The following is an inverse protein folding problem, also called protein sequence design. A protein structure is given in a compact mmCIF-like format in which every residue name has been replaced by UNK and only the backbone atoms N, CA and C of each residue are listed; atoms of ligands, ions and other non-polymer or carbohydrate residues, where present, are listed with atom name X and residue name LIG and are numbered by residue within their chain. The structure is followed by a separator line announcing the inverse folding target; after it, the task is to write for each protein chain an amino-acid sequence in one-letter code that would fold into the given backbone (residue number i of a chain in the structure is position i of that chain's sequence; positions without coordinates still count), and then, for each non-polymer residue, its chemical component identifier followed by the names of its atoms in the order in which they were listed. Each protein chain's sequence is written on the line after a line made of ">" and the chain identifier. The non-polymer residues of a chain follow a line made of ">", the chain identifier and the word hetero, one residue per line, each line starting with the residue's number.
data_IF_400674517858
#
_entry.id   IF_400674517858
#
_cell.length_a   1.000
_cell.length_b   1.000
_cell.length_c   1.000
_cell.angle_alpha   90.00
_cell.angle_beta   90.00
_cell.angle_gamma   90.00
#
_symmetry.space_group_name_H-M   'P 1'
#
loop_
_entity.id
_entity.type
_entity.pdbx_description
1 polymer ?
#
# COMPACT_ATOMS: atom_id res chain seq x y z
N UNK A 1 -29.61 -19.02 11.60
CA UNK A 1 -29.91 -17.54 11.94
C UNK A 1 -29.15 -16.38 12.35
N UNK A 2 -29.53 -15.34 11.57
CA UNK A 2 -28.90 -14.06 12.08
C UNK A 2 -28.56 -13.43 10.77
N UNK A 3 -29.36 -12.47 10.13
CA UNK A 3 -29.79 -11.55 9.34
C UNK A 3 -28.95 -10.10 9.98
N UNK A 4 -27.99 -10.01 9.04
CA UNK A 4 -27.66 -8.30 9.59
C UNK A 4 -28.44 -7.60 8.29
N UNK A 5 -29.39 -6.65 8.47
CA UNK A 5 -29.85 -5.17 8.17
C UNK A 5 -28.84 -4.85 7.31
N UNK A 6 -28.81 -4.75 5.61
CA UNK A 6 -28.17 -3.91 5.08
C UNK A 6 -28.89 -2.66 5.21
N UNK A 7 -28.36 -1.54 5.57
CA UNK A 7 -28.40 -0.19 4.42
C UNK A 7 -29.99 0.65 3.94
N UNK A 8 -30.58 1.50 4.50
CA UNK A 8 -31.30 2.89 4.44
C UNK A 8 -31.03 2.62 3.02
N UNK A 9 -31.71 2.31 1.84
CA UNK A 9 -32.57 2.61 1.21
C UNK A 9 -32.91 4.43 0.53
N UNK A 10 -31.43 5.05 0.75
CA UNK A 10 -31.75 6.45 0.07
C UNK A 10 -32.60 6.34 -1.68
N UNK A 11 -33.46 6.83 -1.92
CA UNK A 11 -34.53 6.35 -3.14
C UNK A 11 -33.74 7.10 -4.24
N UNK A 12 -33.45 6.21 -5.21
CA UNK A 12 -32.53 6.74 -6.45
C UNK A 12 -33.57 8.02 -7.23
N UNK A 13 -32.99 9.14 -7.08
CA UNK A 13 -34.29 9.68 -7.55
C UNK A 13 -33.71 10.00 -9.02
N UNK A 14 -34.63 9.58 -10.32
CA UNK A 14 -34.44 9.48 -11.60
C UNK A 14 -33.61 11.30 -11.93
N UNK A 15 -32.48 11.08 -13.01
CA UNK A 15 -31.58 12.09 -13.06
C UNK A 15 -32.19 13.75 -13.90
N UNK A 16 -33.44 13.40 -14.21
CA UNK A 16 -34.27 13.89 -14.78
C UNK A 16 -35.12 15.53 -13.55
N UNK A 17 -34.93 14.82 -13.17
CA UNK A 17 -35.79 15.82 -11.73
C UNK A 17 -35.07 17.17 -11.18
N UNK A 18 -33.19 16.94 -11.09
CA UNK A 18 -32.61 17.96 -10.50
C UNK A 18 -32.47 18.92 -11.73
N UNK A 19 -32.70 18.80 -12.87
CA UNK A 19 -32.27 19.74 -14.29
C UNK A 19 -33.58 20.68 -14.26
N UNK A 20 -35.13 20.27 -13.85
CA UNK A 20 -35.88 21.13 -13.48
C UNK A 20 -36.07 22.22 -12.64
N UNK A 21 -35.30 22.23 -11.42
CA UNK A 21 -35.45 22.68 -10.18
C UNK A 21 -34.35 24.26 -10.09
N UNK A 22 -33.47 23.84 -11.52
CA UNK A 22 -32.35 25.06 -11.30
C UNK A 22 -32.83 26.04 -12.34
N UNK A 23 -33.69 26.06 -13.43
CA UNK A 23 -33.98 26.81 -14.18
C UNK A 23 -35.00 28.60 -14.36
N UNK A 24 -35.37 28.40 -12.74
CA UNK A 24 -36.38 29.59 -12.29
C UNK A 24 -35.96 30.77 -12.36
N UNK A 25 -34.33 30.94 -12.25
CA UNK A 25 -33.85 32.06 -11.69
C UNK A 25 -33.09 32.98 -12.97
N UNK A 26 -32.79 31.93 -13.64
CA UNK A 26 -31.59 32.76 -14.65
C UNK A 26 -31.69 32.23 -16.46
N UNK A 27 -32.10 32.82 -17.17
CA UNK A 27 -32.12 32.83 -18.14
C UNK A 27 -30.66 32.16 -19.21
N UNK A 28 -29.51 31.75 -18.17
CA UNK A 28 -28.83 31.03 -18.42
C UNK A 28 -28.91 29.42 -18.25
N UNK A 29 -28.41 28.46 -19.37
CA UNK A 29 -28.70 27.63 -19.23
C UNK A 29 -27.48 26.37 -19.25
N UNK A 30 -27.16 25.66 -18.07
CA UNK A 30 -25.84 25.14 -17.72
C UNK A 30 -25.49 23.95 -18.71
N UNK A 31 -24.33 24.13 -19.44
CA UNK A 31 -23.69 23.37 -20.27
C UNK A 31 -23.23 22.16 -18.99
N UNK A 32 -24.01 20.73 -19.60
CA UNK A 32 -23.74 19.50 -18.88
C UNK A 32 -22.35 18.96 -19.84
N UNK A 33 -21.74 19.18 -19.03
CA UNK A 33 -20.32 18.69 -19.91
C UNK A 33 -20.30 17.02 -19.20
N UNK A 34 -20.63 16.02 -19.85
CA UNK A 34 -20.47 14.46 -19.02
C UNK A 34 -19.05 14.00 -20.04
N UNK A 35 -18.70 14.16 -19.01
CA UNK A 35 -17.09 13.12 -19.17
C UNK A 35 -17.45 11.75 -19.02
N UNK A 36 -17.50 11.00 -20.53
CA UNK A 36 -17.94 9.48 -20.65
C UNK A 36 -16.12 9.31 -20.71
N UNK A 37 -15.98 9.04 -19.49
CA UNK A 37 -14.73 8.05 -19.07
C UNK A 37 -14.84 6.89 -19.60
N UNK A 38 -14.25 6.67 -20.64
CA UNK A 38 -14.33 5.27 -20.92
C UNK A 38 -12.88 4.77 -20.63
N UNK A 39 -13.27 3.87 -19.33
CA UNK A 39 -11.86 3.23 -18.83
C UNK A 39 -10.90 2.07 -20.08
N UNK A 40 -9.96 2.90 -19.93
CA UNK A 40 -8.79 2.55 -20.68
C UNK A 40 -8.44 1.25 -20.04
N UNK A 41 -8.86 0.11 -20.79
CA UNK A 41 -8.61 -1.07 -20.46
C UNK A 41 -6.84 -1.19 -20.66
N UNK A 42 -6.53 -1.15 -19.49
CA UNK A 42 -4.98 -1.52 -19.07
C UNK A 42 -4.63 -2.33 -20.03
N UNK A 43 -3.63 -2.66 -20.74
CA UNK A 43 -3.09 -3.78 -21.42
C UNK A 43 -2.21 -5.19 -20.73
N UNK A 44 -2.61 -6.24 -20.94
CA UNK A 44 -2.45 -7.05 -20.11
C UNK A 44 -1.82 -8.51 -20.90
N UNK A 45 -0.87 -8.75 -19.99
CA UNK A 45 -0.04 -10.14 -20.87
C UNK A 45 -0.45 -11.47 -19.73
N UNK A 46 -0.35 -12.64 -20.59
CA UNK A 46 -0.98 -13.58 -19.99
C UNK A 46 0.40 -14.24 -19.06
N UNK A 47 0.21 -14.95 -18.17
CA UNK A 47 1.44 -15.21 -17.34
C UNK A 47 0.82 -17.05 -17.47
N UNK A 48 1.92 -17.58 -16.92
CA UNK A 48 1.89 -19.06 -16.80
C UNK A 48 2.04 -18.81 -14.74
N UNK A 49 1.36 -19.14 -14.03
CA UNK A 49 1.53 -20.14 -12.99
C UNK A 49 1.25 -21.20 -12.61
N UNK A 50 2.36 -21.61 -11.48
CA UNK A 50 2.14 -23.24 -11.26
C UNK A 50 1.33 -23.19 -9.62
N UNK A 51 0.59 -24.00 -9.64
CA UNK A 51 -0.80 -23.62 -8.56
C UNK A 51 -0.02 -25.43 -7.58
N UNK A 52 0.97 -24.95 -7.02
CA UNK A 52 1.81 -25.71 -6.12
C UNK A 52 1.75 -26.55 -5.08
N UNK A 53 0.00 -26.12 -4.70
CA UNK A 53 -0.85 -26.45 -3.49
C UNK A 53 -1.86 -27.67 -4.15
N UNK A 54 -1.71 -28.12 -5.47
CA UNK A 54 -2.73 -28.88 -6.30
C UNK A 54 -1.24 -29.98 -6.51
N UNK A 55 0.11 -29.78 -7.14
CA UNK A 55 1.19 -30.38 -7.17
C UNK A 55 1.42 -31.32 -6.26
N UNK A 56 1.21 -30.86 -4.41
CA UNK A 56 1.34 -31.61 -3.24
C UNK A 56 0.67 -32.62 -3.35
N UNK A 57 0.03 -32.66 -3.55
CA UNK A 57 -1.16 -33.78 -3.02
C UNK A 57 -1.42 -34.83 -4.07
N UNK A 58 -1.19 -34.29 -5.14
CA UNK A 58 -1.31 -35.18 -6.47
C UNK A 58 -0.67 -36.66 -6.08
N UNK A 59 -1.23 -37.75 -6.09
CA UNK A 59 -1.31 -39.08 -5.86
C UNK A 59 -0.26 -40.00 -7.17
N UNK A 60 -0.26 -39.16 -8.55
CA UNK A 60 0.67 -39.44 -9.02
C UNK A 60 2.21 -39.12 -8.78
N UNK A 61 2.19 -38.46 -8.05
CA UNK A 61 4.01 -38.40 -7.29
C UNK A 61 3.99 -39.30 -6.43
N UNK A 62 3.59 -40.01 -5.84
CA UNK A 62 3.77 -41.34 -5.22
C UNK A 62 4.17 -42.33 -5.84
N UNK A 63 3.51 -43.23 -7.23
CA UNK A 63 3.94 -44.02 -7.86
C UNK A 63 4.82 -43.81 -8.69
N UNK A 64 6.05 -42.63 -8.70
CA UNK A 64 7.16 -42.65 -9.53
C UNK A 64 8.11 -43.73 -9.25
N UNK A 65 8.42 -44.23 -11.00
CA UNK A 65 9.35 -44.96 -11.01
C UNK A 65 10.50 -43.97 -11.84
N UNK A 66 11.79 -44.37 -11.40
CA UNK A 66 12.82 -43.63 -12.20
C UNK A 66 12.52 -43.37 -13.80
N UNK A 67 12.04 -44.14 -14.25
CA UNK A 67 12.03 -44.30 -15.67
C UNK A 67 10.86 -43.30 -16.36
N UNK A 68 9.32 -43.15 -15.92
CA UNK A 68 8.46 -42.46 -15.95
C UNK A 68 8.50 -40.97 -15.15
N UNK A 69 9.68 -40.90 -13.70
CA UNK A 69 9.64 -39.40 -13.07
C UNK A 69 9.29 -37.99 -13.84
N UNK A 70 10.22 -37.90 -15.39
CA UNK A 70 9.77 -36.67 -15.76
C UNK A 70 9.07 -36.46 -16.49
N UNK A 71 8.17 -37.74 -17.36
CA UNK A 71 7.31 -37.54 -18.06
C UNK A 71 6.16 -37.20 -17.30
N UNK A 72 5.89 -37.69 -16.06
CA UNK A 72 4.74 -37.83 -15.27
C UNK A 72 4.72 -36.06 -14.26
N UNK A 73 6.05 -35.60 -13.63
CA UNK A 73 6.85 -34.80 -13.10
C UNK A 73 6.12 -33.41 -14.58
N UNK A 74 6.44 -34.14 -15.94
CA UNK A 74 6.11 -32.83 -16.87
C UNK A 74 4.35 -32.59 -16.78
N UNK A 75 3.74 -33.84 -17.40
CA UNK A 75 2.36 -33.92 -17.20
C UNK A 75 1.58 -33.06 -15.93
N UNK A 76 1.75 -33.32 -14.69
CA UNK A 76 1.39 -32.70 -13.60
C UNK A 76 2.24 -31.27 -13.55
N UNK A 77 2.63 -31.06 -13.79
CA UNK A 77 3.20 -29.52 -14.18
C UNK A 77 2.02 -28.77 -15.03
N UNK A 78 1.86 -29.47 -16.27
CA UNK A 78 1.50 -29.04 -16.96
C UNK A 78 -0.25 -28.58 -16.53
N UNK A 79 -0.60 -29.60 -15.86
CA UNK A 79 -2.40 -30.11 -15.79
C UNK A 79 -2.37 -28.98 -14.07
N UNK A 80 -1.48 -28.87 -13.55
CA UNK A 80 -1.45 -27.79 -12.43
C UNK A 80 -0.99 -25.89 -12.90
N UNK A 81 -0.79 -26.16 -14.34
CA UNK A 81 -0.64 -24.32 -14.52
C UNK A 81 -1.76 -23.83 -14.30
N UNK A 82 -2.07 -23.00 -14.30
CA UNK A 82 -3.07 -21.49 -14.10
C UNK A 82 -2.63 -20.58 -15.03
N UNK A 83 -2.93 -20.59 -16.13
CA UNK A 83 -2.86 -19.01 -16.99
C UNK A 83 -3.82 -18.02 -16.30
N UNK A 84 -3.00 -16.41 -16.30
CA UNK A 84 -3.72 -15.79 -15.30
C UNK A 84 -3.58 -14.39 -16.37
N UNK A 85 -4.35 -13.11 -16.39
CA UNK A 85 -3.92 -12.40 -16.81
C UNK A 85 -3.66 -11.09 -16.02
N UNK A 86 -2.17 -10.25 -16.41
CA UNK A 86 -1.50 -9.58 -15.12
C UNK A 86 -1.32 -8.37 -16.26
N UNK A 87 -1.81 -7.45 -15.65
CA UNK A 87 -1.73 -6.01 -16.46
C UNK A 87 -0.53 -5.31 -16.50
N UNK A 88 0.07 -5.14 -17.80
CA UNK A 88 1.55 -4.46 -17.93
C UNK A 88 1.56 -3.53 -16.71
N UNK A 89 2.51 -3.12 -16.36
CA UNK A 89 3.14 -2.19 -15.74
C UNK A 89 2.92 -2.62 -13.90
N UNK A 90 2.26 -4.40 -13.50
CA UNK A 90 2.26 -4.43 -12.90
C UNK A 90 4.04 -4.78 -12.09
N UNK A 91 3.99 -4.01 -10.58
CA UNK A 91 6.21 -4.77 -10.14
C UNK A 91 6.11 -5.76 -10.33
N UNK A 92 7.05 -6.24 -10.83
CA UNK A 92 7.76 -7.29 -10.57
C UNK A 92 8.10 -7.54 -9.24
N UNK A 93 7.40 -8.58 -8.49
CA UNK A 93 7.90 -9.25 -6.94
C UNK A 93 9.44 -9.56 -6.90
N UNK A 94 9.97 -8.74 -6.08
CA UNK A 94 11.33 -9.09 -5.39
C UNK A 94 11.75 -10.13 -4.87
N UNK A 95 12.38 -10.88 -5.62
CA UNK A 95 12.57 -12.25 -5.25
C UNK A 95 13.59 -12.56 -4.31
N UNK A 96 14.27 -11.45 -3.86
CA UNK A 96 15.24 -11.22 -2.72
C UNK A 96 14.45 -11.28 -1.68
N UNK A 97 13.63 -10.21 -1.56
CA UNK A 97 12.36 -9.94 -0.52
C UNK A 97 11.88 -11.42 -0.34
N UNK A 98 11.09 -11.85 -1.19
CA UNK A 98 10.70 -12.74 -0.88
C UNK A 98 11.30 -14.07 -0.27
N UNK A 99 12.67 -14.42 -0.72
CA UNK A 99 13.55 -15.30 -0.26
C UNK A 99 13.93 -15.31 1.20
N UNK A 100 14.14 -13.90 1.50
CA UNK A 100 14.40 -13.65 2.98
C UNK A 100 12.58 -13.50 3.96
N UNK A 101 12.06 -13.55 3.53
CA UNK A 101 10.49 -13.65 3.97
C UNK A 101 10.10 -15.58 4.00
N UNK A 102 10.39 -16.43 2.78
CA UNK A 102 10.64 -17.57 3.16
C UNK A 102 11.79 -17.92 4.30
N UNK A 103 12.83 -17.56 4.36
CA UNK A 103 13.80 -17.96 5.31
C UNK A 103 13.45 -17.78 6.77
N UNK A 104 12.70 -16.25 7.10
CA UNK A 104 12.18 -16.53 8.02
C UNK A 104 11.08 -17.22 8.53
N UNK A 105 10.05 -17.31 7.79
CA UNK A 105 9.33 -18.30 7.90
C UNK A 105 9.85 -19.61 8.45
N UNK A 106 10.79 -20.22 7.80
CA UNK A 106 11.40 -21.63 8.22
C UNK A 106 11.98 -21.53 9.53
N UNK A 107 12.70 -20.12 9.98
CA UNK A 107 13.47 -20.18 11.10
C UNK A 107 12.17 -20.09 12.32
N UNK A 108 11.12 -19.42 12.10
CA UNK A 108 9.84 -18.92 13.27
C UNK A 108 9.48 -21.00 13.33
N UNK A 109 9.16 -21.59 11.86
CA UNK A 109 8.78 -23.04 12.37
C UNK A 109 10.11 -23.84 13.15
N UNK A 110 10.94 -23.60 12.49
CA UNK A 110 11.70 -24.20 13.38
C UNK A 110 12.08 -23.97 14.95
N UNK A 111 11.98 -22.41 15.38
CA UNK A 111 11.70 -22.07 16.73
C UNK A 111 10.60 -22.51 17.44
N UNK A 112 9.62 -22.68 16.88
CA UNK A 112 8.32 -23.24 17.19
C UNK A 112 8.26 -25.22 17.88
N UNK A 113 9.29 -25.86 16.71
CA UNK A 113 9.35 -27.36 16.71
C UNK A 113 10.58 -27.54 18.08
N UNK A 114 11.46 -26.32 18.19
CA UNK A 114 12.96 -26.76 19.12
C UNK A 114 12.82 -25.25 20.02
N UNK A 115 11.75 -25.52 21.60
CA UNK A 115 11.60 -24.43 22.17
C UNK A 115 13.13 -23.88 22.85
N UNK A 116 13.59 -24.99 23.51
CA UNK A 116 15.19 -25.49 23.86
C UNK A 116 16.20 -24.64 23.42
N UNK A 117 16.52 -24.42 21.99
CA UNK A 117 17.15 -23.64 21.30
C UNK A 117 17.34 -22.21 21.62
N UNK A 118 18.00 -22.32 22.23
CA UNK A 118 18.60 -20.94 22.69
C UNK A 118 19.36 -19.45 21.49
N UNK A 119 19.86 -20.25 20.61
CA UNK A 119 19.62 -19.59 19.34
C UNK A 119 19.13 -19.36 18.13
N UNK A 120 18.02 -20.40 18.33
CA UNK A 120 17.09 -20.28 17.10
C UNK A 120 16.25 -19.06 17.33
N UNK A 121 15.78 -18.35 18.39
CA UNK A 121 14.87 -17.05 18.11
C UNK A 121 15.98 -16.10 17.98
N UNK A 122 17.25 -15.92 17.79
CA UNK A 122 18.30 -14.81 17.92
C UNK A 122 18.19 -15.24 16.17
N UNK A 123 18.39 -16.13 15.41
CA UNK A 123 18.83 -16.45 14.08
C UNK A 123 17.32 -16.09 13.31
N UNK A 124 15.74 -16.19 13.74
CA UNK A 124 14.93 -15.97 13.48
C UNK A 124 14.78 -14.29 13.45
N UNK A 125 14.84 -13.81 14.37
CA UNK A 125 14.93 -12.35 14.66
C UNK A 125 16.16 -11.55 13.40
N UNK A 126 17.15 -12.09 13.34
CA UNK A 126 18.46 -11.49 12.61
C UNK A 126 17.87 -11.65 11.16
N UNK A 127 17.29 -12.62 10.63
CA UNK A 127 16.79 -12.74 9.17
C UNK A 127 15.50 -12.00 8.80
N UNK A 128 14.44 -11.48 10.42
CA UNK A 128 13.88 -10.91 10.28
C UNK A 128 14.10 -9.25 9.56
N UNK A 129 15.11 -8.47 10.72
CA UNK A 129 15.74 -7.75 10.60
C UNK A 129 16.51 -7.82 9.15
N UNK A 130 17.04 -8.22 8.68
CA UNK A 130 17.48 -8.10 7.41
C UNK A 130 16.76 -7.82 6.53
N UNK A 131 15.55 -8.74 6.85
CA UNK A 131 14.30 -8.17 5.51
C UNK A 131 13.60 -7.11 5.60
N UNK A 132 13.35 -6.16 6.89
CA UNK A 132 12.91 -4.85 7.19
C UNK A 132 14.18 -4.31 6.83
N UNK A 133 15.20 -4.15 6.78
CA UNK A 133 16.44 -3.22 6.26
C UNK A 133 16.83 -3.15 4.92
N UNK A 134 16.19 -4.52 3.85
CA UNK A 134 15.93 -4.57 2.90
C UNK A 134 15.00 -4.25 2.32
N UNK A 135 14.06 -4.23 2.69
CA UNK A 135 12.58 -3.26 1.97
C UNK A 135 12.34 -1.90 2.56
N UNK A 136 13.24 -1.20 3.50
CA UNK A 136 12.94 -0.05 3.67
C UNK A 136 14.45 0.85 2.33
N UNK A 137 15.50 -0.16 2.32
CA UNK A 137 16.10 0.54 0.90
C UNK A 137 15.55 0.09 -0.09
N UNK A 138 14.67 -1.04 -0.27
CA UNK A 138 13.97 -0.70 -1.71
C UNK A 138 12.49 0.04 -1.55
N UNK A 139 12.04 0.83 -0.35
CA UNK A 139 11.47 1.65 -0.78
C UNK A 139 12.18 3.16 -1.11
N UNK A 140 13.30 3.43 -0.17
CA UNK A 140 14.17 4.47 -0.82
C UNK A 140 14.11 4.75 -2.03
N UNK A 141 14.84 3.15 -2.75
CA UNK A 141 15.20 3.05 -4.08
C UNK A 141 13.94 3.42 -5.12
N UNK A 142 12.83 3.01 -5.13
CA UNK A 142 11.23 2.88 -5.79
C UNK A 142 10.99 4.29 -5.63
N UNK A 143 11.30 4.83 -4.44
CA UNK A 143 10.49 6.12 -4.29
C UNK A 143 11.90 7.78 -4.99
N UNK A 144 12.99 7.40 -5.09
CA UNK A 144 13.83 7.72 -5.81
C UNK A 144 13.79 7.86 -7.37
N UNK A 145 13.19 6.59 -7.74
CA UNK A 145 12.93 6.10 -8.96
C UNK A 145 11.80 6.90 -9.91
N UNK A 146 10.48 7.01 -8.38
CA UNK A 146 9.45 7.75 -8.92
C UNK A 146 9.89 9.40 -8.97
N UNK A 147 10.77 10.00 -7.97
CA UNK A 147 10.86 10.99 -8.30
C UNK A 147 12.06 11.32 -9.58
N UNK A 148 12.47 10.74 -9.76
CA UNK A 148 13.57 10.49 -11.21
C UNK A 148 12.42 10.77 -12.70
N UNK A 149 10.90 10.02 -12.20
CA UNK A 149 10.13 9.63 -13.24
C UNK A 149 9.07 11.38 -13.19
N UNK A 150 9.11 11.86 -11.84
CA UNK A 150 8.10 13.04 -11.73
C UNK A 150 8.79 14.19 -12.31
N UNK A 151 8.07 14.40 -14.26
CA UNK A 151 8.66 15.17 -14.50
C UNK A 151 8.65 14.75 -16.56
N UNK A 152 8.77 13.05 -16.62
CA UNK A 152 8.65 12.67 -17.52
C UNK A 152 6.52 12.09 -18.03
N UNK A 153 6.20 13.23 -18.13
CA UNK A 153 4.34 12.93 -18.26
C UNK A 153 3.82 12.23 -17.10
N UNK A 154 4.35 12.43 -16.23
CA UNK A 154 3.71 12.19 -14.61
C UNK A 154 2.26 12.88 -14.75
N UNK A 155 1.25 12.08 -15.16
CA UNK A 155 -0.59 12.78 -14.94
C UNK A 155 -0.40 13.52 -13.25
N UNK A 156 -1.22 14.36 -13.65
CA UNK A 156 -1.94 14.81 -12.54
C UNK A 156 -2.46 14.18 -11.42
N UNK A 157 -3.01 12.97 -11.55
CA UNK A 157 -3.72 12.13 -11.04
C UNK A 157 -2.63 11.42 -9.98
N UNK A 158 -1.40 11.13 -10.46
CA UNK A 158 -0.42 10.21 -9.96
C UNK A 158 0.62 11.58 -8.76
N UNK A 159 0.23 12.72 -9.41
CA UNK A 159 0.94 13.85 -8.52
C UNK A 159 0.17 14.03 -7.21
N UNK A 160 -1.52 13.87 -7.29
CA UNK A 160 -2.22 14.01 -6.21
C UNK A 160 -2.49 12.81 -5.06
N UNK A 161 -1.91 11.78 -5.91
CA UNK A 161 -1.81 10.48 -4.81
C UNK A 161 -0.81 10.41 -4.32
N UNK A 162 0.63 10.80 -4.74
CA UNK A 162 1.33 11.03 -4.54
C UNK A 162 1.36 11.94 -2.77
N UNK A 163 0.81 13.42 -3.35
CA UNK A 163 0.66 14.54 -2.55
C UNK A 163 -0.38 14.15 -1.25
N UNK A 164 -0.99 13.03 -1.69
CA UNK A 164 -2.50 12.20 -0.81
C UNK A 164 -1.18 11.23 0.56
N UNK A 165 -0.14 10.78 -0.13
CA UNK A 165 0.35 9.33 0.40
C UNK A 165 1.20 10.64 1.57
N UNK A 166 1.98 11.43 1.32
CA UNK A 166 3.23 12.33 2.35
C UNK A 166 2.06 12.98 3.16
N UNK A 167 1.21 13.22 2.93
CA UNK A 167 0.01 14.19 4.01
C UNK A 167 -0.72 13.11 4.87
N UNK A 168 -1.11 11.82 4.28
CA UNK A 168 -1.48 10.86 5.07
C UNK A 168 -0.42 9.77 5.90
N UNK A 169 0.46 9.37 5.63
CA UNK A 169 1.57 8.99 6.41
C UNK A 169 1.51 9.70 7.87
N UNK A 170 0.63 9.07 8.83
CA UNK A 170 -0.22 9.24 9.70
C UNK A 170 0.74 10.44 10.57
N UNK A 171 0.06 11.02 11.19
CA UNK A 171 0.32 11.40 12.17
C UNK A 171 1.28 11.82 12.71
N UNK A 172 2.94 12.47 12.39
CA UNK A 172 3.73 12.17 12.38
C UNK A 172 3.99 12.45 14.13
N UNK A 173 4.64 11.72 14.74
CA UNK A 173 5.12 12.10 16.01
C UNK A 173 5.50 13.63 15.94
N UNK A 174 4.65 14.64 16.97
CA UNK A 174 4.80 15.95 16.40
C UNK A 174 5.90 16.43 16.36
N UNK A 175 6.64 16.96 15.30
CA UNK A 175 8.26 16.89 15.40
C UNK A 175 8.60 18.13 16.50
N UNK A 176 7.44 18.98 16.84
CA UNK A 176 7.72 19.74 17.77
C UNK A 176 7.84 19.20 19.26
N UNK A 177 7.41 17.97 19.62
CA UNK A 177 7.16 17.56 20.78
C UNK A 177 9.24 16.55 20.99
N UNK A 178 9.63 16.55 20.13
CA UNK A 178 10.86 16.05 20.31
C UNK A 178 12.00 16.96 20.03
N UNK A 179 11.98 18.73 19.49
CA UNK A 179 12.43 19.60 19.67
C UNK A 179 12.08 20.21 21.00
N UNK A 180 10.61 20.22 21.49
CA UNK A 180 10.52 20.85 22.56
C UNK A 180 11.33 19.94 24.21
N UNK A 181 11.41 18.57 23.63
CA UNK A 181 12.03 17.98 24.43
C UNK A 181 13.65 17.88 24.86
N UNK A 182 14.42 18.17 23.34
CA UNK A 182 15.60 18.69 23.53
C UNK A 182 16.08 19.77 23.57
N UNK A 183 14.79 20.78 23.48
CA UNK A 183 15.18 22.23 24.28
C UNK A 183 14.46 22.41 25.67
N UNK A 184 14.28 21.49 26.34
CA UNK A 184 12.87 21.58 27.67
C UNK A 184 12.06 22.72 27.75
N UNK A 185 11.69 23.11 26.99
CA UNK A 185 10.77 24.10 26.75
C UNK A 185 9.39 24.20 26.20
N UNK A 186 8.23 24.63 27.09
CA UNK A 186 6.89 24.22 27.29
C UNK A 186 6.16 24.71 25.56
N UNK A 187 5.18 23.90 25.66
CA UNK A 187 4.64 23.91 24.47
C UNK A 187 4.40 25.26 23.76
N UNK A 188 3.88 26.20 24.90
CA UNK A 188 3.54 27.75 24.84
C UNK A 188 4.77 28.34 24.27
N UNK A 189 5.77 28.70 24.97
CA UNK A 189 7.00 29.22 24.51
C UNK A 189 7.90 28.59 23.25
N UNK A 190 7.48 27.40 23.02
CA UNK A 190 7.89 27.05 21.63
C UNK A 190 7.04 27.27 20.65
N UNK A 191 5.04 27.37 20.56
CA UNK A 191 4.78 28.18 19.69
C UNK A 191 4.81 29.70 19.38
N UNK A 192 5.71 30.36 20.69
CA UNK A 192 5.89 31.44 20.71
C UNK A 192 7.30 31.73 19.93
N UNK A 193 8.22 30.63 20.19
CA UNK A 193 9.56 30.74 19.35
C UNK A 193 9.01 30.87 17.64
N UNK A 194 8.38 29.91 17.49
CA UNK A 194 8.13 29.13 16.13
C UNK A 194 7.34 30.34 15.61
N UNK A 195 6.59 31.43 16.44
CA UNK A 195 5.88 32.43 15.47
C UNK A 195 6.53 33.34 15.13
N UNK A 196 7.80 33.58 16.20
CA UNK A 196 8.53 35.10 16.12
C UNK A 196 9.77 34.43 15.12
N UNK A 197 9.75 33.42 14.75
CA UNK A 197 10.77 32.70 13.29
C UNK A 197 9.99 32.80 12.32
N UNK A 198 8.41 32.00 12.06
CA UNK A 198 7.65 32.33 10.74
C UNK A 198 7.09 34.09 10.59
N UNK A 199 6.83 34.48 11.35
CA UNK A 199 6.44 35.73 10.98
C UNK A 199 6.86 36.85 12.32
N UNK A 200 8.05 37.56 11.82
CA UNK A 200 8.64 38.84 12.33
C UNK A 200 7.96 39.69 13.20
N UNK A 201 6.81 40.04 13.04
CA UNK A 201 5.92 40.97 13.75
C UNK A 201 4.74 40.17 14.55
N UNK A 202 4.95 38.86 14.75
CA UNK A 202 3.62 38.25 15.85
C UNK A 202 4.16 38.70 17.19
N UNK A 203 3.23 40.04 18.23
CA UNK A 203 3.33 39.74 19.85
C UNK A 203 3.47 38.73 20.07
N UNK A 204 4.04 38.62 21.31
CA UNK A 204 4.08 37.44 22.52
C UNK A 204 2.53 37.17 22.76
N UNK A 205 2.28 36.08 23.11
CA UNK A 205 0.80 35.57 23.65
C UNK A 205 0.83 35.99 24.87
N UNK A 206 1.64 36.21 25.92
CA UNK A 206 1.77 36.33 26.96
C UNK A 206 1.26 37.91 27.59
N UNK A 207 0.62 38.88 26.54
CA UNK A 207 0.06 39.81 26.87
C UNK A 207 -1.29 40.56 27.18
N UNK A 208 -1.75 38.92 26.69
CA UNK A 208 -3.53 39.31 27.01
C UNK A 208 -3.47 39.07 28.91
N UNK A 209 -3.25 39.54 29.66
CA UNK A 209 -3.48 39.94 31.42
C UNK A 209 -4.44 40.90 31.32
N UNK A 210 -6.20 40.11 31.72
CA UNK A 210 -7.28 40.85 31.31
C UNK A 210 -7.39 42.51 31.93
N UNK A 211 -8.26 43.31 31.01
CA UNK A 211 -8.32 44.62 31.69
C UNK A 211 -9.99 44.45 32.00
#
# INVERSE_FOLDING_TARGET
>A
MLQTSRGSLAPEIPPGIWSQMLNWASDDSPILIGLHAKKLQKLRHQVRIVHWDKVRPDERACSLTAENLISTLHSVLTDCNIHTTVNEGQPKPDMHLLKLWSERRRAEIFVNRHPTQFNARATANGIAAQARRYEKQLSRRRWHDWCSGLGSGTGNKALWMTFQAMERSGSLADPSASIRLALNISPEEFADRAAASFFPNHPPSAVLDYY
#
